data_IF_544777643694
#
_entry.id   IF_544777643694
#
_cell.length_a   1.000
_cell.length_b   1.000
_cell.length_c   1.000
_cell.angle_alpha   90.00
_cell.angle_beta   90.00
_cell.angle_gamma   90.00
#
_symmetry.space_group_name_H-M   'P 1'
#
loop_
_entity.id
_entity.type
_entity.pdbx_description
1 polymer ?
#
# COMPACT_ATOMS: atom_id res chain seq x y z
N UNK A 1 -14.67 7.37 -4.91
CA UNK A 1 -14.52 5.66 -5.71
C UNK A 1 -13.13 6.28 -6.38
N UNK A 2 -12.02 5.45 -6.43
CA UNK A 2 -10.88 6.04 -7.62
C UNK A 2 -11.07 4.92 -8.68
N UNK A 3 -11.44 3.93 -8.97
CA UNK A 3 -11.85 3.32 -10.19
C UNK A 3 -13.30 2.80 -10.58
N UNK A 4 -14.11 3.14 -11.63
CA UNK A 4 -14.74 2.74 -11.98
C UNK A 4 -14.26 1.74 -13.30
N UNK A 5 -15.56 0.66 -12.34
CA UNK A 5 -15.17 -0.83 -13.61
C UNK A 5 -15.72 -0.48 -15.12
N UNK A 6 -16.06 0.22 -16.03
CA UNK A 6 -15.93 0.98 -16.76
C UNK A 6 -15.83 3.15 -17.36
N UNK A 7 -14.96 2.75 -17.58
CA UNK A 7 -14.70 4.53 -18.27
C UNK A 7 -14.63 4.58 -19.93
N UNK A 8 -15.17 5.53 -20.07
CA UNK A 8 -15.26 6.05 -21.66
C UNK A 8 -14.91 7.43 -21.66
N UNK A 9 -13.78 7.70 -22.37
CA UNK A 9 -12.96 8.83 -22.73
C UNK A 9 -13.65 9.03 -23.92
N UNK A 10 -14.16 10.65 -23.52
CA UNK A 10 -15.02 11.39 -24.64
C UNK A 10 -13.49 12.26 -25.56
N UNK A 11 -13.06 11.64 -26.59
CA UNK A 11 -11.73 11.85 -27.27
C UNK A 11 -12.25 12.23 -28.95
N UNK A 12 -11.37 13.62 -28.94
CA UNK A 12 -11.84 14.46 -30.16
C UNK A 12 -11.39 13.22 -31.34
N UNK A 13 -10.48 12.54 -30.98
CA UNK A 13 -9.76 11.43 -32.27
C UNK A 13 -10.75 10.19 -32.30
N UNK A 14 -11.39 10.07 -31.38
CA UNK A 14 -12.27 8.81 -31.65
C UNK A 14 -13.39 9.10 -32.32
N UNK A 15 -14.15 8.18 -33.07
CA UNK A 15 -15.09 7.81 -33.90
C UNK A 15 -16.22 7.93 -33.43
N UNK A 16 -16.58 7.66 -31.82
CA UNK A 16 -17.67 8.26 -30.58
C UNK A 16 -17.31 9.06 -30.09
N UNK A 17 -17.00 10.32 -30.90
CA UNK A 17 -16.46 11.85 -30.08
C UNK A 17 -17.79 12.67 -30.23
N UNK A 18 -18.37 13.24 -29.03
CA UNK A 18 -19.90 13.51 -29.08
C UNK A 18 -19.33 15.41 -28.36
N UNK A 19 -19.70 15.92 -29.50
CA UNK A 19 -19.13 17.60 -29.01
C UNK A 19 -19.59 18.29 -28.51
N UNK A 20 -21.45 17.83 -27.81
CA UNK A 20 -21.70 18.69 -26.67
C UNK A 20 -21.01 18.12 -25.20
N UNK A 21 -20.46 17.34 -24.63
CA UNK A 21 -19.86 16.60 -23.71
C UNK A 21 -18.28 17.40 -23.43
N UNK A 22 -17.42 17.05 -22.36
CA UNK A 22 -16.11 17.88 -22.35
C UNK A 22 -15.54 16.69 -22.85
N UNK A 23 -14.49 17.20 -23.41
CA UNK A 23 -13.32 16.25 -23.57
C UNK A 23 -12.70 15.87 -22.26
N UNK A 24 -12.03 14.41 -22.64
CA UNK A 24 -11.47 13.54 -22.02
C UNK A 24 -10.90 12.65 -22.24
N UNK A 25 -9.58 12.05 -21.65
CA UNK A 25 -8.70 11.00 -22.17
C UNK A 25 -8.42 10.17 -21.10
N UNK A 26 -8.14 9.09 -21.29
CA UNK A 26 -7.71 7.69 -20.73
C UNK A 26 -6.46 7.89 -20.41
N UNK A 27 -5.70 7.85 -19.28
CA UNK A 27 -4.09 7.61 -19.87
C UNK A 27 -3.85 6.42 -19.51
N UNK A 28 -2.33 6.07 -20.37
CA UNK A 28 -2.11 4.43 -20.12
C UNK A 28 -0.41 4.24 -19.28
N UNK A 29 -0.46 4.38 -17.81
CA UNK A 29 0.80 4.75 -17.37
C UNK A 29 1.47 2.96 -16.89
N UNK A 30 2.69 3.00 -17.54
CA UNK A 30 3.27 1.78 -17.17
C UNK A 30 4.54 2.05 -16.42
N UNK A 31 5.06 1.16 -15.03
CA UNK A 31 6.68 1.39 -14.97
C UNK A 31 7.50 0.52 -16.09
N UNK A 32 8.11 1.39 -16.52
CA UNK A 32 9.79 0.41 -17.41
C UNK A 32 10.44 0.10 -16.26
N UNK A 33 10.77 -0.91 -16.08
CA UNK A 33 11.49 -1.55 -15.39
C UNK A 33 11.25 -1.56 -13.75
N UNK A 34 9.86 -1.86 -13.49
CA UNK A 34 9.97 -1.38 -11.88
C UNK A 34 10.84 -2.21 -10.78
N UNK A 35 11.17 -3.87 -11.13
CA UNK A 35 12.08 -4.45 -10.16
C UNK A 35 13.31 -3.82 -10.53
N UNK A 36 13.92 -3.94 -11.46
CA UNK A 36 15.38 -2.91 -11.46
C UNK A 36 15.05 -1.58 -10.49
N UNK A 37 14.25 -0.69 -10.78
CA UNK A 37 14.21 0.54 -10.01
C UNK A 37 13.99 0.33 -8.18
N UNK A 38 13.49 -1.15 -8.28
CA UNK A 38 13.06 -1.32 -6.71
C UNK A 38 14.52 -1.79 -5.96
N UNK A 39 15.18 -2.50 -6.90
CA UNK A 39 16.30 -3.09 -6.61
C UNK A 39 18.02 -1.97 -6.42
N UNK A 40 17.64 -0.40 -7.19
CA UNK A 40 18.47 0.77 -6.70
C UNK A 40 17.95 1.07 -5.87
N UNK A 41 17.23 0.78 -4.69
CA UNK A 41 16.83 1.10 -3.72
C UNK A 41 17.73 0.85 -2.64
N UNK A 42 17.90 1.43 -1.38
CA UNK A 42 18.65 0.87 0.01
C UNK A 42 17.67 -0.28 0.56
N UNK A 43 18.08 -1.24 0.39
CA UNK A 43 17.63 -2.59 0.91
C UNK A 43 18.48 -3.43 1.78
N UNK A 44 17.74 -4.08 2.96
CA UNK A 44 18.54 -4.72 3.75
C UNK A 44 19.19 -6.12 3.25
N UNK A 45 20.56 -6.31 3.51
CA UNK A 45 20.97 -7.53 3.06
C UNK A 45 21.66 -8.04 4.06
N UNK A 46 21.85 -7.89 4.96
CA UNK A 46 22.85 -8.77 6.13
C UNK A 46 22.25 -7.68 7.90
N UNK A 47 22.94 -8.73 8.50
CA UNK A 47 23.08 -7.76 10.02
C UNK A 47 22.00 -7.41 10.73
N UNK A 48 21.13 -8.15 10.59
CA UNK A 48 19.44 -8.60 10.81
C UNK A 48 20.30 -8.68 13.25
N UNK A 49 19.78 -7.66 14.01
CA UNK A 49 19.58 -8.18 15.05
C UNK A 49 18.54 -7.44 15.98
N UNK A 50 17.88 -8.09 16.71
CA UNK A 50 16.68 -7.41 17.90
C UNK A 50 17.19 -6.00 18.51
N UNK A 51 16.09 -5.25 18.87
CA UNK A 51 16.17 -4.17 19.45
C UNK A 51 14.68 -3.95 20.81
N UNK A 52 14.64 -3.64 22.03
CA UNK A 52 13.38 -3.31 22.21
C UNK A 52 13.97 -2.01 22.33
N UNK A 53 14.38 -1.18 21.78
CA UNK A 53 14.61 0.12 21.93
C UNK A 53 13.39 0.95 21.13
N UNK A 54 13.33 2.23 21.26
CA UNK A 54 12.20 2.83 20.76
C UNK A 54 12.63 3.60 19.79
N UNK A 55 12.67 2.86 18.44
CA UNK A 55 12.74 4.10 17.07
C UNK A 55 11.51 4.96 16.79
N UNK A 56 11.55 5.94 16.63
CA UNK A 56 10.85 7.15 15.56
C UNK A 56 10.56 6.83 14.30
N UNK A 57 10.11 5.78 13.94
CA UNK A 57 9.95 5.45 12.21
C UNK A 57 9.78 6.61 11.08
N UNK A 58 9.51 7.54 12.13
CA UNK A 58 9.28 9.06 10.79
C UNK A 58 10.81 9.83 10.66
N UNK A 59 11.18 9.31 11.99
CA UNK A 59 12.47 10.20 11.64
C UNK A 59 14.36 9.05 10.71
N UNK A 60 14.06 8.33 10.44
CA UNK A 60 14.36 7.73 9.82
C UNK A 60 14.56 7.95 8.32
N UNK A 61 15.82 8.35 7.86
CA UNK A 61 15.55 8.65 6.24
C UNK A 61 15.20 7.39 5.50
N UNK A 62 14.96 7.31 4.08
CA UNK A 62 14.64 6.61 3.36
C UNK A 62 15.80 5.74 3.03
N UNK A 63 17.15 6.69 2.49
CA UNK A 63 18.99 6.23 2.00
C UNK A 63 19.44 5.92 3.46
N UNK A 64 19.03 5.65 4.50
CA UNK A 64 19.45 5.28 5.67
C UNK A 64 19.90 4.35 5.41
N UNK A 65 21.44 3.70 5.64
CA UNK A 65 22.52 3.11 5.67
C UNK A 65 21.36 1.71 6.60
N UNK A 66 20.58 2.11 7.54
CA UNK A 66 20.39 1.20 8.51
C UNK A 66 18.39 1.73 8.48
N UNK A 67 17.91 0.04 8.61
CA UNK A 67 16.36 0.18 8.02
C UNK A 67 16.00 -0.66 9.35
N UNK A 68 14.75 -0.10 9.68
CA UNK A 68 14.16 -0.89 10.67
C UNK A 68 12.83 -1.31 9.86
N UNK A 69 12.63 -2.82 10.36
CA UNK A 69 11.04 -3.71 10.49
C UNK A 69 11.06 -3.51 12.00
N UNK A 70 9.52 -3.36 11.86
CA UNK A 70 8.27 -2.98 12.95
C UNK A 70 7.71 -4.42 12.75
N UNK A 71 7.31 -4.95 14.00
CA UNK A 71 5.58 -5.79 14.49
C UNK A 71 5.11 -4.60 15.11
N UNK A 72 4.10 -4.42 14.35
CA UNK A 72 2.62 -3.13 15.16
C UNK A 72 1.45 -4.12 14.63
N UNK A 73 -0.02 -3.27 15.36
CA UNK A 73 -1.06 -3.16 15.47
C UNK A 73 -1.60 -1.85 15.02
N UNK A 74 -2.45 -2.41 14.02
CA UNK A 74 -3.24 -1.53 12.83
C UNK A 74 -4.40 -1.20 12.99
N UNK A 75 -4.93 -0.23 13.81
CA UNK A 75 -6.63 0.27 14.05
C UNK A 75 -6.82 0.52 12.29
N UNK A 76 -8.09 0.39 11.57
CA UNK A 76 -8.67 0.82 10.48
C UNK A 76 -10.25 1.21 10.88
N UNK A 77 -10.23 2.80 10.72
CA UNK A 77 -11.03 3.63 10.99
C UNK A 77 -12.13 3.29 10.22
N UNK A 78 -13.34 2.54 10.37
CA UNK A 78 -14.27 2.44 9.66
C UNK A 78 -14.87 3.83 8.63
N UNK A 79 -14.67 5.49 9.18
CA UNK A 79 -14.36 6.44 8.07
C UNK A 79 -13.70 6.26 7.07
N UNK A 80 -12.47 5.83 7.19
CA UNK A 80 -11.78 5.82 5.72
C UNK A 80 -12.04 4.22 4.66
N UNK A 81 -12.90 3.38 4.98
CA UNK A 81 -13.61 2.40 4.80
C UNK A 81 -14.01 2.59 3.25
N UNK A 82 -15.13 3.74 3.09
CA UNK A 82 -15.47 4.06 1.57
C UNK A 82 -14.54 4.63 0.56
N UNK A 83 -13.60 5.29 1.29
CA UNK A 83 -12.23 6.01 0.72
C UNK A 83 -11.19 5.04 0.29
N UNK A 84 -10.86 3.67 1.21
CA UNK A 84 -9.55 3.03 0.67
C UNK A 84 -10.81 1.71 0.54
N UNK A 85 -12.00 1.82 0.16
CA UNK A 85 -12.53 0.47 -0.91
C UNK A 85 -11.70 -0.18 -2.00
N UNK A 86 -10.83 0.60 -3.14
CA UNK A 86 -10.60 0.61 -4.12
C UNK A 86 -9.26 -0.32 -3.57
N UNK A 87 -8.36 0.51 -2.46
CA UNK A 87 -6.71 -0.02 -2.42
C UNK A 87 -6.68 0.05 -0.80
N UNK A 88 -7.44 -1.61 -0.24
CA UNK A 88 -6.90 -1.48 1.41
C UNK A 88 -5.58 -1.62 1.40
N UNK A 89 -5.01 -0.86 2.65
CA UNK A 89 -3.67 -0.74 3.12
C UNK A 89 -3.81 -2.35 3.94
N UNK A 90 -2.42 -2.35 3.92
CA UNK A 90 -1.13 -3.25 4.20
C UNK A 90 -2.23 -5.12 4.31
N UNK A 91 -2.07 -5.47 3.07
CA UNK A 91 -2.65 -7.20 2.78
C UNK A 91 -2.43 -7.64 3.91
N UNK A 92 -2.74 -9.04 3.97
CA UNK A 92 -2.78 -9.98 4.88
C UNK A 92 -3.12 -11.27 4.63
N UNK A 93 -2.10 -12.42 4.78
CA UNK A 93 -2.29 -14.02 3.92
C UNK A 93 -3.27 -14.61 4.79
N UNK A 94 -4.29 -14.67 4.35
CA UNK A 94 -5.61 -15.31 4.94
C UNK A 94 -5.76 -16.03 4.39
N UNK A 95 -6.96 -17.25 4.60
CA UNK A 95 -7.56 -18.30 3.84
C UNK A 95 -8.89 -17.59 3.93
N UNK A 96 -9.71 -17.08 2.55
CA UNK A 96 -10.93 -17.05 2.13
C UNK A 96 -11.74 -18.11 2.66
N UNK A 97 -12.74 -17.92 3.92
CA UNK A 97 -14.03 -19.31 3.79
C UNK A 97 -15.15 -18.99 2.74
N UNK A 98 -15.76 -20.28 2.21
CA UNK A 98 -17.17 -19.69 1.17
C UNK A 98 -17.66 -19.29 2.08
N UNK A 99 -18.09 -19.31 3.40
CA UNK A 99 -19.36 -17.86 4.48
C UNK A 99 -19.29 -16.76 3.93
N UNK A 100 -17.79 -16.26 3.81
CA UNK A 100 -17.35 -14.85 3.66
C UNK A 100 -17.21 -14.43 2.08
N UNK A 101 -17.75 -15.54 1.46
CA UNK A 101 -17.80 -15.39 -0.21
C UNK A 101 -19.65 -14.23 -0.85
N UNK A 102 -19.09 -13.79 -1.38
CA UNK A 102 -20.52 -12.95 -1.80
C UNK A 102 -21.50 -14.12 -2.57
N UNK A 103 -22.71 -13.64 -2.68
CA UNK A 103 -23.73 -14.54 -3.10
C UNK A 103 -23.46 -15.18 -4.65
N UNK A 104 -23.26 -14.23 -5.05
CA UNK A 104 -22.89 -14.82 -6.99
C UNK A 104 -21.91 -15.43 -6.96
N UNK A 105 -20.58 -15.37 -6.41
CA UNK A 105 -19.48 -16.15 -6.30
C UNK A 105 -19.62 -17.87 -6.00
N UNK A 106 -20.44 -17.37 -4.82
CA UNK A 106 -21.39 -18.77 -4.37
C UNK A 106 -22.18 -19.43 -5.58
N UNK A 107 -23.25 -19.42 -6.22
CA UNK A 107 -23.55 -19.59 -7.39
C UNK A 107 -22.68 -19.97 -8.44
N UNK A 108 -21.55 -19.19 -9.06
CA UNK A 108 -20.74 -19.62 -9.84
C UNK A 108 -19.95 -20.96 -9.48
N UNK A 109 -19.44 -21.05 -8.28
CA UNK A 109 -18.80 -21.93 -7.20
C UNK A 109 -19.78 -23.09 -7.77
N UNK A 110 -20.92 -23.60 -7.51
CA UNK A 110 -21.56 -24.63 -7.51
C UNK A 110 -21.76 -25.31 -9.04
N UNK A 111 -21.74 -23.88 -9.63
CA UNK A 111 -22.43 -24.10 -11.45
C UNK A 111 -21.40 -25.09 -11.70
N UNK A 112 -19.59 -24.59 -11.50
CA UNK A 112 -18.65 -24.90 -12.15
C UNK A 112 -18.06 -26.26 -11.18
N UNK A 113 -18.66 -26.19 -10.29
CA UNK A 113 -18.60 -27.66 -9.54
C UNK A 113 -16.80 -27.44 -8.74
N UNK A 114 -16.08 -26.21 -8.29
CA UNK A 114 -15.10 -25.73 -8.02
C UNK A 114 -15.12 -25.48 -6.57
N UNK A 115 -16.22 -26.35 -5.85
CA UNK A 115 -16.34 -25.57 -4.21
C UNK A 115 -15.08 -26.76 -4.10
N UNK A 116 -14.96 -27.63 -4.29
CA UNK A 116 -13.66 -28.99 -3.74
C UNK A 116 -12.49 -28.62 -3.68
N UNK A 117 -11.83 -27.44 -4.10
CA UNK A 117 -10.40 -26.78 -3.86
C UNK A 117 -10.32 -27.02 -2.66
N UNK A 118 -8.79 -27.62 -2.55
CA UNK A 118 -7.95 -27.39 -1.50
C UNK A 118 -7.95 -26.03 -0.59
N UNK A 119 -8.45 -25.69 0.88
CA UNK A 119 -8.41 -24.23 1.38
C UNK A 119 -7.26 -23.73 0.96
N UNK A 120 -6.33 -22.56 0.62
CA UNK A 120 -5.18 -22.36 0.02
C UNK A 120 -5.06 -20.43 0.84
N UNK A 121 -4.13 -20.35 1.88
CA UNK A 121 -3.62 -19.26 1.98
C UNK A 121 -3.41 -17.99 1.01
N UNK A 122 -4.05 -16.69 0.89
CA UNK A 122 -3.69 -15.82 -0.30
C UNK A 122 -3.72 -14.35 0.51
N UNK A 123 -3.00 -13.76 -0.12
CA UNK A 123 -2.56 -12.17 0.05
C UNK A 123 -4.21 -11.94 -0.18
N UNK A 124 -4.62 -11.18 0.47
CA UNK A 124 -5.91 -10.61 0.43
C UNK A 124 -6.00 -9.16 1.01
N UNK A 125 -6.16 -8.04 0.42
CA UNK A 125 -6.43 -6.45 0.89
C UNK A 125 -7.56 -6.91 1.57
N UNK A 126 -7.59 -6.49 3.11
CA UNK A 126 -8.80 -5.96 3.46
C UNK A 126 -8.92 -4.69 4.56
N UNK A 127 -10.36 -4.22 4.93
CA UNK A 127 -10.31 -3.23 5.62
C UNK A 127 -10.14 -3.76 7.40
N UNK A 128 -9.88 -4.87 7.24
CA UNK A 128 -10.15 -5.39 8.85
C UNK A 128 -8.25 -4.82 9.58
N UNK A 129 -8.91 -4.46 11.51
CA UNK A 129 -7.52 -4.34 11.77
C UNK A 129 -6.58 -5.03 11.99
N UNK A 130 -5.27 -4.83 12.02
CA UNK A 130 -4.25 -6.00 11.92
C UNK A 130 -3.41 -6.27 13.25
N UNK A 131 -3.26 -7.39 13.64
CA UNK A 131 -2.14 -7.42 14.96
C UNK A 131 -1.13 -8.01 14.50
N UNK A 132 -0.20 -7.59 15.30
CA UNK A 132 1.09 -8.59 15.10
C UNK A 132 1.90 -8.01 13.53
N UNK A 133 1.40 -6.95 12.96
CA UNK A 133 1.93 -6.84 11.47
C UNK A 133 3.14 -6.29 11.02
N UNK A 134 4.09 -6.98 10.33
CA UNK A 134 5.11 -7.48 10.41
C UNK A 134 5.95 -5.92 8.98
N UNK A 135 6.41 -5.35 8.95
CA UNK A 135 6.33 -4.17 7.98
C UNK A 135 7.79 -2.84 7.88
N UNK A 136 8.29 -2.58 7.28
CA UNK A 136 9.05 -1.70 6.93
C UNK A 136 9.19 -0.52 7.21
N UNK A 137 10.28 0.33 7.87
CA UNK A 137 9.87 1.47 7.76
C UNK A 137 9.22 2.27 7.00
N UNK A 138 9.64 2.34 5.91
CA UNK A 138 9.23 3.02 4.28
C UNK A 138 7.96 3.15 4.21
N UNK A 139 7.11 1.59 3.91
CA UNK A 139 6.16 1.24 4.46
C UNK A 139 5.08 1.72 5.34
N UNK A 140 5.69 1.94 6.50
CA UNK A 140 4.97 2.27 7.97
C UNK A 140 4.72 3.66 7.38
N UNK A 141 6.03 4.37 7.23
CA UNK A 141 5.78 6.46 6.81
C UNK A 141 4.66 6.39 5.43
N UNK A 142 4.67 5.14 4.64
CA UNK A 142 3.34 5.23 3.77
C UNK A 142 1.68 5.30 4.28
N UNK A 143 1.49 4.22 5.26
CA UNK A 143 0.61 3.68 5.80
C UNK A 143 0.00 5.44 6.72
N UNK A 144 1.39 5.57 7.62
CA UNK A 144 0.69 7.21 8.75
C UNK A 144 0.35 7.70 7.53
N UNK A 145 1.14 7.98 6.14
CA UNK A 145 0.41 9.24 5.06
C UNK A 145 -0.95 8.93 4.81
N UNK A 146 -1.09 7.95 4.31
CA UNK A 146 -2.31 7.93 3.45
C UNK A 146 -3.42 7.46 5.05
N UNK A 147 -3.09 7.11 5.95
CA UNK A 147 -4.22 7.47 7.02
C UNK A 147 -4.23 8.90 7.43
N UNK A 148 -3.45 9.81 7.58
CA UNK A 148 -3.75 10.81 7.81
C UNK A 148 -4.37 11.90 6.44
N UNK A 149 -4.62 11.34 5.35
CA UNK A 149 -5.15 12.03 4.39
C UNK A 149 -6.17 11.88 4.02
N UNK A 150 -7.41 12.59 4.44
CA UNK A 150 -8.81 12.46 3.83
C UNK A 150 -8.84 13.70 2.40
N UNK A 151 -7.96 14.47 2.96
CA UNK A 151 -7.93 16.03 1.19
C UNK A 151 -6.98 16.14 1.04
N UNK A 152 -6.35 15.65 0.42
CA UNK A 152 -4.95 16.60 -0.82
C UNK A 152 -5.30 16.29 -2.14
N UNK A 153 -6.46 16.64 -2.81
CA UNK A 153 -6.71 16.65 -4.18
C UNK A 153 -4.86 17.11 -4.79
N UNK A 154 -4.44 15.94 -5.99
CA UNK A 154 -3.37 15.97 -6.23
C UNK A 154 -3.24 17.53 -7.12
N UNK A 155 -2.69 18.72 -6.88
CA UNK A 155 -2.19 19.51 -7.59
C UNK A 155 -1.31 18.67 -8.29
N UNK A 156 -1.30 19.01 -9.67
CA UNK A 156 -0.31 18.38 -10.75
C UNK A 156 0.84 19.44 -10.16
N UNK A 157 2.06 18.57 -9.58
CA UNK A 157 3.25 18.69 -10.00
C UNK A 157 4.00 18.32 -10.79
N UNK A 158 4.40 19.58 -11.66
CA UNK A 158 5.19 19.37 -12.45
C UNK A 158 6.70 17.92 -12.55
N UNK A 159 7.08 16.93 -14.05
CA UNK A 159 7.30 15.97 -13.95
C UNK A 159 8.86 16.62 -14.04
N UNK A 160 9.72 17.62 -13.65
CA UNK A 160 10.95 18.22 -14.16
C UNK A 160 11.81 17.81 -12.89
N UNK A 161 11.35 17.62 -11.80
CA UNK A 161 12.33 17.44 -10.57
C UNK A 161 12.92 15.99 -10.38
N UNK A 162 12.68 15.18 -11.03
CA UNK A 162 13.95 13.88 -10.98
C UNK A 162 14.93 13.29 -11.66
N UNK A 163 15.48 14.28 -11.41
CA UNK A 163 17.26 14.07 -11.82
C UNK A 163 17.81 14.64 -10.26
N UNK A 164 18.88 14.66 -10.51
CA UNK A 164 20.49 14.08 -9.05
C UNK A 164 19.38 13.95 -8.01
N UNK A 165 19.95 13.19 -6.98
CA UNK A 165 21.04 12.96 -6.51
C UNK A 165 21.64 11.47 -6.38
N UNK A 166 22.99 11.22 -6.75
CA UNK A 166 23.63 10.15 -6.18
C UNK A 166 24.38 10.53 -5.46
N UNK A 167 24.93 10.20 -4.30
CA UNK A 167 26.40 10.05 -3.42
C UNK A 167 26.94 8.73 -2.89
N UNK A 168 27.93 8.74 -3.65
CA UNK A 168 28.73 7.97 -2.91
C UNK A 168 29.03 7.83 -1.83
N UNK A 169 29.91 7.07 -1.00
CA UNK A 169 31.02 6.47 -0.73
C UNK A 169 30.61 6.17 1.33
N UNK A 170 31.56 5.40 1.50
CA UNK A 170 31.56 3.83 2.22
C UNK A 170 31.69 4.77 3.89
N UNK A 171 30.68 3.80 4.74
CA UNK A 171 31.76 3.21 5.80
C UNK A 171 30.98 3.23 7.31
N UNK A 172 30.33 2.63 7.32
CA UNK A 172 29.90 1.93 9.10
C UNK A 172 29.04 2.24 10.18
N UNK A 173 28.83 0.95 10.62
CA UNK A 173 28.18 0.79 12.11
C UNK A 173 26.68 0.64 12.44
N UNK A 174 26.09 -0.60 12.49
CA UNK A 174 25.06 -1.48 13.66
C UNK A 174 24.15 -0.48 14.66
N UNK A 175 22.93 -1.18 14.08
CA UNK A 175 22.18 -1.80 15.40
C UNK A 175 20.36 -1.76 14.71
N UNK A 176 20.01 -2.71 14.75
CA UNK A 176 19.12 -3.68 15.05
C UNK A 176 17.12 -3.58 14.57
N UNK A 177 16.46 -4.77 15.03
CA UNK A 177 15.15 -4.88 14.84
C UNK A 177 14.09 -4.07 16.05
N UNK A 178 12.88 -3.43 15.42
CA UNK A 178 12.46 -3.01 16.80
C UNK A 178 11.03 -4.18 17.02
N UNK A 179 10.81 -4.75 18.10
CA UNK A 179 9.85 -5.50 18.50
C UNK A 179 8.68 -4.04 19.32
N UNK A 180 7.82 -4.08 18.86
CA UNK A 180 6.82 -3.19 19.77
C UNK A 180 6.01 -3.44 20.05
N UNK A 181 5.10 -4.01 20.99
CA UNK A 181 4.31 -4.22 21.28
C UNK A 181 3.68 -2.37 22.07
N UNK A 182 2.84 -1.53 21.32
CA UNK A 182 2.66 -0.60 21.30
C UNK A 182 0.58 -0.36 20.80
N UNK A 183 -0.30 -0.73 21.88
CA UNK A 183 -1.71 -0.54 21.95
C UNK A 183 -1.68 0.68 21.77
N UNK A 184 -2.08 1.73 20.48
CA UNK A 184 -2.19 2.90 20.58
C UNK A 184 -3.51 3.20 20.75
N UNK A 185 -3.80 3.36 21.95
CA UNK A 185 -4.66 4.70 22.81
C UNK A 185 -3.93 6.00 22.41
N UNK A 186 -4.52 6.50 21.69
CA UNK A 186 -3.98 8.40 20.95
C UNK A 186 -4.47 8.70 20.19
N UNK A 187 -6.44 9.05 20.38
CA UNK A 187 -6.46 10.32 19.86
C UNK A 187 -8.28 10.61 21.29
N UNK A 188 -7.32 11.04 22.25
CA UNK A 188 -8.22 11.96 22.83
C UNK A 188 -7.17 12.66 24.30
N UNK A 189 -6.92 14.02 23.31
CA UNK A 189 -6.07 14.97 24.55
C UNK A 189 -6.77 16.14 23.76
N UNK A 190 -7.86 16.65 24.03
CA UNK A 190 -8.01 18.10 24.80
C UNK A 190 -9.81 18.48 24.67
#
# INVERSE_FOLDING_TARGET
>A
MVSHRYAKANNVYLPTYVPSLPNSYIIYLDANNLYGWAMLQNLPTHDFSWTDEYVNCTNVPDDSDIGCIFEIDLEYPDELHDLHNCYPLAPEKIEVLVSECFPYTKNIAKEFSILKSKYVEKLVPNLRNKTKYVLHHRNLKLIDEVMQEPQKEFENSNAEDLKSVIPNDDSKEVLGFIKQETSAEMLNKK
#
